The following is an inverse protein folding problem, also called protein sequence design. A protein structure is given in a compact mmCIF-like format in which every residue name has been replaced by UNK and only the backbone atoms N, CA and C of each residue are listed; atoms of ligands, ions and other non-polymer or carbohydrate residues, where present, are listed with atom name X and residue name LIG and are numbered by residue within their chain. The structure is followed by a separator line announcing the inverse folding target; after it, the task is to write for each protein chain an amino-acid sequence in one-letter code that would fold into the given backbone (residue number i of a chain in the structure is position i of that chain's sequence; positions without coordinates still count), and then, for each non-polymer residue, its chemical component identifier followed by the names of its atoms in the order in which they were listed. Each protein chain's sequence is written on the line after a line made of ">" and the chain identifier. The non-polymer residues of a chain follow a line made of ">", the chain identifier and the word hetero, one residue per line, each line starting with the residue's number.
data_IF_168739606539
#
_entry.id   IF_168739606539
#
_cell.length_a   1.000
_cell.length_b   1.000
_cell.length_c   1.000
_cell.angle_alpha   90.00
_cell.angle_beta   90.00
_cell.angle_gamma   90.00
#
_symmetry.space_group_name_H-M   'P 1'
#
loop_
_entity.id
_entity.type
_entity.pdbx_description
1 polymer ?
#
# COMPACT_ATOMS: atom_id res chain seq x y z
N UNK A 1 -13.04 3.58 -20.09
CA UNK A 1 -12.94 3.34 -18.94
C UNK A 1 -11.86 2.60 -18.50
N UNK A 2 -11.32 3.44 -17.29
CA UNK A 2 -9.37 3.54 -17.26
C UNK A 2 -9.50 3.37 -15.41
N UNK A 3 -8.82 2.77 -15.07
CA UNK A 3 -8.30 2.20 -14.02
C UNK A 3 -6.83 2.11 -13.31
N UNK A 4 -6.61 2.68 -12.16
CA UNK A 4 -5.37 2.94 -11.33
C UNK A 4 -5.62 2.30 -10.34
N UNK A 5 -4.97 0.99 -10.16
CA UNK A 5 -5.24 0.31 -8.57
C UNK A 5 -3.73 0.25 -7.91
N UNK A 6 -4.06 0.89 -6.69
CA UNK A 6 -2.60 1.05 -5.79
C UNK A 6 -2.73 0.55 -5.22
N UNK A 7 -1.21 -0.45 -4.44
CA UNK A 7 -1.35 -1.36 -3.41
C UNK A 7 -0.12 -0.50 -2.38
N UNK A 8 -0.15 0.73 -1.27
CA UNK A 8 0.34 1.76 -1.03
C UNK A 8 1.36 0.47 -0.20
N UNK A 9 2.47 1.37 0.82
CA UNK A 9 3.36 0.79 1.95
C UNK A 9 2.69 1.26 3.07
N UNK A 10 2.84 0.04 4.51
CA UNK A 10 3.90 -0.56 4.35
C UNK A 10 3.23 -1.85 4.22
N UNK A 11 3.95 -3.01 3.47
CA UNK A 11 3.48 -4.31 3.53
C UNK A 11 5.00 -4.97 3.28
N UNK A 12 5.53 -6.32 3.30
CA UNK A 12 6.69 -6.97 3.54
C UNK A 12 7.26 -7.13 1.78
N UNK A 13 7.95 -6.49 1.46
CA UNK A 13 8.17 -5.96 -0.26
C UNK A 13 9.10 -7.53 -0.86
N UNK A 14 8.88 -8.51 -0.40
CA UNK A 14 8.84 -9.99 -0.70
C UNK A 14 8.61 -10.81 -2.28
N UNK A 15 7.13 -9.68 -2.43
CA UNK A 15 6.19 -10.56 -3.26
C UNK A 15 5.15 -9.52 -3.19
N UNK A 16 4.42 -9.48 -4.37
CA UNK A 16 3.05 -8.93 -5.30
C UNK A 16 1.85 -8.91 -3.95
N UNK A 17 1.09 -7.77 -3.47
CA UNK A 17 -0.19 -8.72 -2.81
C UNK A 17 -1.11 -9.11 -3.59
N UNK A 18 -1.74 -9.77 -3.44
CA UNK A 18 -2.67 -10.97 -4.48
C UNK A 18 -4.44 -9.42 -4.74
N UNK A 19 -4.73 -9.07 -3.99
CA UNK A 19 -5.42 -8.15 -4.16
C UNK A 19 -5.39 -7.01 -5.78
N UNK A 20 -4.54 -6.80 -6.00
CA UNK A 20 -3.93 -6.04 -6.89
C UNK A 20 -4.36 -7.09 -8.22
N UNK A 21 -3.42 -8.32 -8.41
CA UNK A 21 -4.04 -9.05 -9.95
C UNK A 21 -4.98 -9.81 -10.00
N UNK A 22 -5.94 -9.70 -8.58
CA UNK A 22 -7.08 -10.56 -8.69
C UNK A 22 -8.28 -9.70 -9.30
N UNK A 23 -7.73 -8.01 -8.88
CA UNK A 23 -8.73 -7.21 -9.20
C UNK A 23 -8.54 -6.61 -10.77
N UNK A 24 -6.98 -7.08 -11.15
CA UNK A 24 -7.07 -6.81 -12.24
C UNK A 24 -7.47 -7.46 -13.55
N UNK A 25 -7.07 -8.94 -12.99
CA UNK A 25 -8.12 -9.82 -14.35
C UNK A 25 -9.23 -10.01 -14.59
N UNK A 26 -10.00 -9.73 -13.13
CA UNK A 26 -11.32 -9.53 -12.97
C UNK A 26 -11.90 -7.88 -14.06
N UNK A 27 -11.62 -6.82 -13.19
CA UNK A 27 -11.88 -5.59 -14.60
C UNK A 27 -11.25 -5.82 -15.85
N UNK A 28 -10.17 -6.45 -15.94
CA UNK A 28 -9.62 -6.53 -17.06
C UNK A 28 -10.54 -7.71 -18.43
N UNK A 29 -10.87 -9.02 -17.90
CA UNK A 29 -12.27 -9.35 -18.16
C UNK A 29 -13.63 -8.90 -18.19
N UNK A 30 -13.70 -7.85 -18.19
CA UNK A 30 -14.83 -6.89 -18.25
C UNK A 30 -14.86 -5.80 -19.01
N UNK A 31 -13.60 -5.77 -19.95
CA UNK A 31 -13.07 -4.89 -21.15
C UNK A 31 -12.76 -3.59 -20.47
N UNK A 32 -12.16 -3.82 -19.12
CA UNK A 32 -11.48 -2.22 -18.57
C UNK A 32 -10.30 -2.05 -18.75
N UNK A 33 -9.67 -0.99 -19.03
CA UNK A 33 -8.53 -1.00 -19.00
C UNK A 33 -7.76 -0.83 -17.59
N UNK A 34 -6.67 -1.00 -17.30
CA UNK A 34 -6.26 -1.81 -15.66
C UNK A 34 -4.41 -1.04 -15.98
N UNK A 35 -4.26 0.03 -14.82
CA UNK A 35 -3.22 0.18 -14.49
C UNK A 35 -2.78 -0.49 -13.14
N UNK A 36 -2.08 -1.31 -12.72
CA UNK A 36 -1.63 -1.09 -11.71
C UNK A 36 -0.21 -1.12 -11.08
N UNK A 37 -0.02 -0.75 -9.77
CA UNK A 37 0.71 -0.37 -9.37
C UNK A 37 1.11 -0.63 -7.64
N UNK A 38 2.12 -1.24 -7.35
CA UNK A 38 2.77 -1.54 -5.89
C UNK A 38 3.63 -0.60 -5.57
N UNK A 39 3.19 0.52 -4.87
CA UNK A 39 3.78 1.24 -4.59
C UNK A 39 4.68 0.93 -3.41
N UNK A 40 4.33 0.07 -2.45
CA UNK A 40 5.03 -0.77 -1.56
C UNK A 40 6.11 -0.82 -2.34
N UNK A 41 6.86 -1.64 -3.27
CA UNK A 41 7.86 -2.39 -4.05
C UNK A 41 8.48 -0.97 -4.40
N UNK A 42 7.28 0.01 -4.49
CA UNK A 42 8.69 1.07 -5.55
C UNK A 42 9.05 1.83 -4.20
N UNK A 43 8.14 2.53 -3.20
CA UNK A 43 9.39 3.02 -1.79
C UNK A 43 10.60 2.19 -1.89
N UNK A 44 10.42 1.02 -1.17
CA UNK A 44 11.28 0.38 -0.74
C UNK A 44 12.74 0.53 -1.79
N UNK A 45 12.84 0.04 -2.96
CA UNK A 45 13.69 -0.12 -4.24
C UNK A 45 14.00 1.15 -4.48
N UNK A 46 13.05 2.17 -4.42
CA UNK A 46 14.03 4.01 -4.02
C UNK A 46 14.58 4.69 -3.09
N UNK A 47 14.02 3.91 -1.87
CA UNK A 47 14.81 4.28 -0.81
C UNK A 47 15.80 3.75 -0.20
N UNK A 48 16.11 2.47 -0.71
CA UNK A 48 17.03 1.48 -0.72
C UNK A 48 18.02 1.85 -2.36
N UNK A 49 18.74 2.78 -2.04
CA UNK A 49 19.72 3.08 -3.28
C UNK A 49 20.59 4.40 -2.61
N UNK A 50 21.92 4.17 -3.04
CA UNK A 50 22.97 4.94 -2.90
C UNK A 50 23.03 6.39 -2.65
N UNK A 51 22.02 6.83 -3.77
CA UNK A 51 21.48 8.56 -4.07
C UNK A 51 20.86 8.69 -2.53
N UNK A 52 19.72 8.07 -2.45
CA UNK A 52 18.77 8.11 -1.26
C UNK A 52 19.50 8.71 0.01
N UNK A 53 20.50 7.41 0.14
CA UNK A 53 21.06 7.71 1.85
C UNK A 53 22.00 8.48 1.89
N UNK A 54 22.54 9.01 0.53
CA UNK A 54 23.75 10.55 0.21
C UNK A 54 22.93 11.57 0.32
N UNK A 55 21.47 11.75 0.34
CA UNK A 55 20.46 12.68 0.52
C UNK A 55 20.16 13.10 1.49
N UNK A 56 19.79 11.90 2.26
CA UNK A 56 19.50 11.31 3.96
C UNK A 56 20.74 12.64 4.82
N UNK A 57 21.25 11.60 4.49
CA UNK A 57 23.08 12.87 5.35
C UNK A 57 22.87 13.32 5.33
N UNK A 58 22.77 14.19 3.83
CA UNK A 58 23.02 15.67 3.48
C UNK A 58 22.34 16.65 4.93
N UNK A 59 20.67 15.91 4.47
CA UNK A 59 20.05 16.74 5.03
C UNK A 59 20.23 16.68 6.55
N UNK A 60 20.45 15.33 7.49
CA UNK A 60 20.87 15.25 8.79
C UNK A 60 21.92 15.86 9.06
N UNK A 61 23.05 16.40 8.34
CA UNK A 61 24.03 17.48 8.26
C UNK A 61 23.56 18.67 8.68
N UNK A 62 22.48 19.20 7.83
CA UNK A 62 21.61 20.42 7.48
C UNK A 62 20.59 20.70 8.66
N UNK A 63 19.98 19.77 8.76
CA UNK A 63 19.46 20.00 10.23
C UNK A 63 20.10 19.70 11.40
N UNK A 64 21.20 18.92 11.61
CA UNK A 64 21.51 18.59 13.27
C UNK A 64 23.37 19.07 13.46
N UNK A 65 23.84 19.30 12.17
CA UNK A 65 25.42 19.23 11.48
C UNK A 65 26.46 20.26 12.52
N UNK A 66 25.28 21.26 13.09
CA UNK A 66 26.13 22.51 13.73
C UNK A 66 25.43 22.79 15.03
N UNK A 67 24.91 22.08 15.71
CA UNK A 67 24.62 22.67 16.88
C UNK A 67 23.65 21.61 17.56
N UNK A 68 24.40 20.30 18.75
CA UNK A 68 23.64 20.01 19.38
C UNK A 68 23.54 20.75 20.95
N UNK A 69 21.94 20.91 22.06
CA UNK A 69 21.43 21.14 21.23
C UNK A 69 20.61 22.28 21.78
N UNK A 70 19.84 23.39 21.08
CA UNK A 70 18.24 24.17 22.06
C UNK A 70 17.67 24.71 21.46
N UNK A 71 17.90 24.81 19.86
CA UNK A 71 16.48 25.03 19.01
C UNK A 71 15.56 24.07 18.90
N UNK A 72 14.44 25.27 19.42
CA UNK A 72 12.68 24.25 19.67
C UNK A 72 13.24 24.62 17.55
N UNK A 73 12.61 23.22 17.34
CA UNK A 73 12.22 23.10 15.58
C UNK A 73 10.61 24.00 15.51
N UNK A 74 10.82 24.38 14.07
CA UNK A 74 9.07 25.18 13.86
C UNK A 74 8.29 24.01 14.05
N UNK A 75 7.66 24.06 15.03
CA UNK A 75 6.18 23.35 14.89
C UNK A 75 6.26 22.05 15.95
N UNK A 76 7.58 22.05 17.00
CA UNK A 76 7.17 21.03 17.82
C UNK A 76 7.36 19.39 17.57
N UNK A 77 8.36 19.10 16.45
CA UNK A 77 8.33 18.14 15.71
C UNK A 77 10.10 17.51 16.87
N UNK A 78 10.01 16.27 17.09
CA UNK A 78 10.75 15.65 18.07
C UNK A 78 11.84 15.44 17.27
N UNK A 79 13.05 15.65 17.72
CA UNK A 79 14.17 15.19 17.76
C UNK A 79 14.94 14.04 17.67
N UNK A 80 15.67 13.00 16.38
CA UNK A 80 16.14 12.11 16.77
C UNK A 80 16.73 12.18 18.11
N UNK A 81 16.81 10.68 18.59
CA UNK A 81 18.40 10.61 19.87
C UNK A 81 19.79 11.03 19.18
N UNK A 82 20.33 11.59 20.69
CA UNK A 82 21.55 12.05 19.84
C UNK A 82 22.78 10.74 19.51
N UNK A 83 21.97 9.59 20.13
CA UNK A 83 23.16 8.48 19.45
C UNK A 83 22.84 7.85 18.17
N UNK A 84 21.44 8.19 18.12
CA UNK A 84 21.06 7.76 16.21
C UNK A 84 21.59 8.94 15.56
N UNK A 85 21.40 9.81 16.04
CA UNK A 85 22.13 10.61 14.94
C UNK A 85 23.77 10.48 14.75
N UNK A 86 24.41 10.14 15.87
CA UNK A 86 26.33 9.72 16.04
C UNK A 86 26.37 8.60 14.99
N UNK A 87 25.21 7.78 15.64
CA UNK A 87 25.26 6.52 14.45
C UNK A 87 25.15 6.46 12.99
N UNK A 88 24.32 7.31 12.29
CA UNK A 88 23.95 7.73 11.01
C UNK A 88 25.39 8.43 10.22
N UNK A 89 26.03 9.96 11.25
CA UNK A 89 27.26 10.37 10.57
C UNK A 89 27.98 9.01 10.81
N UNK A 90 28.54 8.43 11.36
CA UNK A 90 29.43 7.06 11.42
C UNK A 90 28.98 6.17 10.52
N UNK A 91 28.39 5.48 10.37
CA UNK A 91 27.53 4.21 9.72
C UNK A 91 27.40 4.61 8.56
N UNK A 92 26.14 5.50 8.37
CA UNK A 92 25.66 5.80 7.14
C UNK A 92 26.31 6.36 5.88
N UNK A 93 27.55 6.31 5.94
CA UNK A 93 28.98 6.92 4.20
C UNK A 93 29.05 5.45 3.51
N UNK A 94 28.97 4.19 4.93
CA UNK A 94 29.02 2.66 4.24
C UNK A 94 28.07 2.26 4.19
N UNK A 95 27.03 2.57 4.60
CA UNK A 95 25.52 1.82 4.65
C UNK A 95 25.23 2.36 2.94
N UNK A 96 25.36 3.59 2.66
CA UNK A 96 25.37 4.56 1.44
C UNK A 96 25.65 3.45 0.31
N UNK A 97 27.15 3.14 0.77
CA UNK A 97 28.12 2.57 -0.25
C UNK A 97 27.63 0.89 -0.50
N UNK A 98 27.02 0.31 0.27
CA UNK A 98 26.58 -1.18 0.30
C UNK A 98 24.86 -1.78 0.26
N UNK A 99 24.51 -0.61 -0.12
CA UNK A 99 23.15 -0.79 0.09
C UNK A 99 22.22 -1.76 -1.42
N UNK A 100 23.03 -0.88 -2.20
CA UNK A 100 22.64 -1.60 -3.33
C UNK A 100 23.24 -2.87 -3.54
N UNK A 101 24.21 -3.64 -3.07
CA UNK A 101 25.10 -4.55 -3.47
C UNK A 101 24.28 -5.26 -2.46
N UNK A 102 23.67 -4.59 -1.10
CA UNK A 102 22.85 -5.78 -0.06
C UNK A 102 21.31 -6.20 -1.49
N UNK A 103 20.96 -5.06 -1.50
CA UNK A 103 19.95 -5.71 -2.35
C UNK A 103 20.10 -6.64 -3.35
N UNK A 104 20.94 -6.87 -4.05
CA UNK A 104 21.96 -7.05 -4.98
C UNK A 104 21.85 -8.90 -4.20
N UNK A 105 22.29 -9.10 -3.37
CA UNK A 105 22.42 -10.07 -2.67
C UNK A 105 21.16 -10.73 -2.21
N UNK A 106 19.89 -9.97 -1.53
CA UNK A 106 19.01 -10.24 -0.90
C UNK A 106 18.00 -10.82 -2.17
N UNK A 107 18.29 -10.20 -3.39
CA UNK A 107 17.16 -10.71 -4.80
C UNK A 107 18.04 -11.57 -5.35
N UNK A 108 18.82 -13.16 -4.54
CA UNK A 108 19.42 -13.99 -5.29
C UNK A 108 19.56 -14.69 -4.46
N UNK A 109 20.07 -16.08 -4.97
CA UNK A 109 20.72 -17.31 -4.64
C UNK A 109 22.01 -17.02 -2.91
N UNK A 110 22.65 -15.98 -3.30
CA UNK A 110 23.43 -16.08 -2.23
C UNK A 110 22.99 -15.49 -1.09
N UNK A 111 22.12 -15.23 -1.10
CA UNK A 111 20.98 -14.86 0.04
C UNK A 111 20.63 -16.06 0.97
N UNK A 112 21.53 -17.43 0.34
CA UNK A 112 21.03 -18.66 1.24
C UNK A 112 22.61 -18.83 2.03
N UNK A 113 23.27 -17.91 1.51
CA UNK A 113 25.14 -18.23 2.58
C UNK A 113 24.43 -17.33 3.61
N UNK A 114 24.36 -18.35 4.45
CA UNK A 114 24.14 -17.65 6.12
C UNK A 114 24.25 -16.03 6.48
N UNK A 115 26.29 -16.11 6.19
CA UNK A 115 26.70 -15.28 6.64
C UNK A 115 26.98 -14.13 5.96
N UNK A 116 26.40 -14.19 4.71
CA UNK A 116 26.14 -13.28 3.16
C UNK A 116 25.17 -12.65 3.82
N UNK A 117 24.11 -13.77 3.63
CA UNK A 117 22.78 -12.70 3.50
C UNK A 117 22.05 -12.34 4.74
N UNK A 118 22.72 -13.02 6.23
CA UNK A 118 22.52 -12.11 7.40
C UNK A 118 23.36 -10.28 7.14
N UNK A 119 24.57 -10.78 6.81
CA UNK A 119 25.18 -9.39 6.04
C UNK A 119 24.19 -8.38 5.24
N UNK A 120 23.63 -8.98 4.46
CA UNK A 120 23.09 -7.74 3.56
C UNK A 120 21.46 -7.78 4.24
N UNK A 121 21.07 -8.50 4.85
CA UNK A 121 19.59 -8.34 5.54
C UNK A 121 19.73 -6.97 6.75
N UNK A 122 20.72 -7.43 7.24
CA UNK A 122 20.98 -6.13 8.19
C UNK A 122 21.47 -4.35 7.72
N UNK A 123 22.43 -4.78 6.65
CA UNK A 123 22.30 -3.53 5.85
C UNK A 123 20.83 -2.81 5.00
N UNK A 124 20.34 -3.88 4.42
CA UNK A 124 18.59 -3.06 4.27
C UNK A 124 18.01 -2.55 5.24
N UNK A 125 17.93 -3.44 6.68
CA UNK A 125 17.24 -2.88 7.79
C UNK A 125 17.76 -1.44 8.25
N UNK A 126 19.48 -1.46 8.63
CA UNK A 126 20.04 -0.26 8.95
C UNK A 126 20.22 1.10 7.48
N UNK A 127 19.94 0.67 6.77
CA UNK A 127 18.93 1.55 5.15
C UNK A 127 17.77 2.47 5.52
N UNK A 128 16.86 1.52 6.31
CA UNK A 128 15.59 1.84 6.47
C UNK A 128 15.28 2.86 7.95
N UNK A 129 16.17 2.35 8.78
CA UNK A 129 16.10 2.95 10.21
C UNK A 129 17.25 4.69 9.54
N UNK A 130 18.18 4.75 8.91
CA UNK A 130 18.70 5.69 8.03
C UNK A 130 17.84 6.49 7.56
N UNK A 131 16.86 5.88 7.08
CA UNK A 131 15.95 6.91 6.10
C UNK A 131 14.77 7.45 6.53
N UNK A 132 14.54 6.85 7.81
CA UNK A 132 13.66 7.66 8.83
C UNK A 132 13.72 8.74 9.43
N UNK A 133 15.80 8.74 9.80
CA UNK A 133 15.73 9.94 10.64
C UNK A 133 14.92 11.28 10.35
N UNK A 134 14.93 11.61 9.26
CA UNK A 134 14.90 12.99 8.63
C UNK A 134 13.22 12.89 9.15
N UNK A 135 12.79 11.95 9.13
CA UNK A 135 10.88 12.29 9.60
C UNK A 135 10.51 11.45 10.87
N UNK A 136 11.32 12.00 12.09
CA UNK A 136 11.29 11.31 13.50
C UNK A 136 10.09 11.59 14.12
N UNK A 137 9.30 11.09 15.23
CA UNK A 137 9.99 9.60 15.16
C UNK A 137 9.26 8.59 14.13
N UNK A 138 8.56 9.22 13.07
CA UNK A 138 8.18 8.19 12.09
C UNK A 138 9.50 7.12 11.85
N UNK A 139 8.93 5.83 11.82
CA UNK A 139 9.85 4.77 11.43
C UNK A 139 9.56 3.66 10.35
N UNK A 140 9.88 3.94 9.06
CA UNK A 140 9.46 2.75 8.04
C UNK A 140 10.48 1.31 8.31
N UNK A 141 10.00 0.12 8.88
CA UNK A 141 10.76 -1.02 8.60
C UNK A 141 10.27 -1.51 7.53
N UNK A 142 10.56 -3.02 7.57
CA UNK A 142 10.19 -3.99 6.16
C UNK A 142 9.44 -4.23 6.22
N UNK A 143 8.31 -4.51 7.56
CA UNK A 143 7.26 -5.50 7.73
C UNK A 143 6.18 -4.22 8.53
N UNK A 144 6.73 -3.21 9.29
CA UNK A 144 6.07 -2.48 9.99
C UNK A 144 6.00 -0.77 9.62
N UNK A 145 5.53 0.26 9.66
CA UNK A 145 5.45 1.33 9.92
C UNK A 145 5.12 1.87 11.17
N UNK A 146 5.50 2.84 11.98
CA UNK A 146 5.30 3.49 12.79
C UNK A 146 4.96 4.77 12.76
N UNK A 147 4.23 5.16 13.07
CA UNK A 147 4.16 6.87 12.29
C UNK A 147 4.13 7.59 13.25
N UNK A 148 4.52 8.97 13.38
CA UNK A 148 4.50 10.03 14.13
C UNK A 148 3.35 10.36 15.12
N UNK A 149 2.10 9.77 15.05
CA UNK A 149 0.98 10.06 15.88
C UNK A 149 -0.16 8.70 15.42
N UNK A 150 -0.88 8.49 16.34
CA UNK A 150 -2.31 7.43 16.13
C UNK A 150 -2.94 7.45 14.48
N UNK A 151 -2.99 6.81 14.00
CA UNK A 151 -3.55 6.59 12.55
C UNK A 151 -5.08 5.75 12.63
N UNK A 152 -5.45 5.48 13.87
CA UNK A 152 -6.57 4.94 14.10
C UNK A 152 -7.32 5.81 14.36
N UNK A 153 -6.93 7.23 14.83
CA UNK A 153 -7.71 8.60 15.13
C UNK A 153 -8.03 9.26 13.60
N UNK A 154 -9.34 9.34 12.71
CA UNK A 154 -9.84 10.16 12.00
C UNK A 154 -9.05 11.35 11.94
N UNK A 155 -9.24 12.17 13.04
CA UNK A 155 -8.51 13.85 13.20
C UNK A 155 -7.29 13.50 13.00
N UNK A 156 -6.49 12.43 13.51
CA UNK A 156 -4.89 12.76 13.73
C UNK A 156 -4.55 11.85 12.06
N UNK A 157 -5.04 11.10 11.68
CA UNK A 157 -4.80 11.01 9.93
C UNK A 157 -5.15 12.29 9.23
N UNK A 158 -6.02 12.70 9.04
CA UNK A 158 -6.50 14.03 8.71
C UNK A 158 -5.06 15.26 8.84
N UNK A 159 -4.45 15.03 9.94
CA UNK A 159 -3.35 16.08 10.12
C UNK A 159 -2.37 15.27 9.06
N UNK A 160 -2.02 14.04 9.81
CA UNK A 160 -0.75 13.27 9.56
C UNK A 160 -0.71 13.26 7.96
N UNK A 161 -1.47 12.88 7.00
CA UNK A 161 -1.55 13.60 5.55
C UNK A 161 -0.88 14.30 4.70
N UNK A 162 -0.92 15.34 5.64
CA UNK A 162 -0.54 16.66 5.36
C UNK A 162 0.75 16.81 5.73
N UNK A 163 1.43 16.50 6.40
CA UNK A 163 2.51 16.67 7.53
C UNK A 163 3.81 16.53 6.63
N UNK A 164 4.51 17.00 6.24
CA UNK A 164 5.76 16.82 5.29
C UNK A 164 6.60 17.08 6.45
N UNK A 165 7.30 17.19 7.82
CA UNK A 165 7.89 17.01 8.23
C UNK A 165 8.09 15.53 9.12
N UNK A 166 6.88 14.78 9.40
CA UNK A 166 7.16 13.49 9.91
C UNK A 166 6.32 12.31 8.45
N UNK A 167 5.71 12.81 7.89
CA UNK A 167 4.95 11.70 6.97
C UNK A 167 5.83 11.38 5.29
N UNK A 168 6.89 10.54 5.80
CA UNK A 168 7.95 9.70 4.68
C UNK A 168 7.18 9.75 3.33
N UNK A 169 5.91 9.67 3.08
CA UNK A 169 5.67 9.13 1.93
C UNK A 169 4.83 10.52 1.31
N UNK A 170 4.62 11.57 1.61
CA UNK A 170 4.38 12.59 1.19
C UNK A 170 4.66 13.18 -0.34
N UNK A 171 6.68 13.10 0.50
CA UNK A 171 7.15 14.16 -0.99
C UNK A 171 7.17 13.15 -2.08
N UNK A 172 7.49 11.95 -1.64
CA UNK A 172 8.15 10.62 -2.35
C UNK A 172 6.55 10.46 -3.40
N UNK A 173 5.07 10.63 -2.75
CA UNK A 173 4.21 10.79 -3.58
C UNK A 173 3.82 11.80 -4.31
N UNK A 174 4.00 12.78 -4.34
CA UNK A 174 3.87 13.56 -4.83
C UNK A 174 5.16 14.53 -6.10
N UNK A 175 6.19 14.03 -5.67
CA UNK A 175 7.27 14.08 -7.29
C UNK A 175 7.45 12.98 -8.13
N UNK A 176 6.61 11.66 -7.54
CA UNK A 176 6.49 11.08 -8.48
C UNK A 176 5.05 9.90 -9.28
N UNK A 177 4.51 9.74 -7.73
CA UNK A 177 3.27 8.75 -8.05
C UNK A 177 1.66 10.14 -8.69
N UNK A 178 1.86 10.75 -8.12
CA UNK A 178 1.09 11.77 -8.86
C UNK A 178 0.96 12.52 -10.08
N UNK A 179 2.14 12.33 -10.71
CA UNK A 179 2.45 12.94 -11.57
C UNK A 179 2.30 12.16 -12.51
N UNK A 180 2.25 10.89 -12.50
CA UNK A 180 2.05 9.29 -13.00
C UNK A 180 0.43 9.43 -13.47
N UNK A 181 -0.27 9.37 -12.10
CA UNK A 181 -1.51 9.93 -12.83
C UNK A 181 -2.22 10.63 -13.18
N UNK A 182 -1.45 12.02 -13.25
CA UNK A 182 -2.18 12.87 -13.40
C UNK A 182 -1.41 12.82 -15.38
N UNK A 183 -0.46 12.22 -15.83
CA UNK A 183 -0.40 11.57 -17.22
C UNK A 183 -1.49 10.72 -17.98
N UNK A 184 -1.54 9.41 -16.73
CA UNK A 184 -2.46 8.10 -17.14
C UNK A 184 -3.96 8.51 -17.29
N UNK A 185 -4.60 9.75 -16.51
CA UNK A 185 -5.65 10.17 -16.14
C UNK A 185 -7.03 8.92 -16.54
N UNK A 186 -6.71 8.18 -15.30
CA UNK A 186 -7.45 7.31 -14.79
C UNK A 186 -9.36 7.89 -14.63
N UNK A 187 -10.35 7.20 -14.67
CA UNK A 187 -11.78 7.48 -14.66
C UNK A 187 -11.62 7.51 -13.12
N UNK A 188 -10.87 6.04 -12.67
CA UNK A 188 -11.15 5.96 -11.21
C UNK A 188 -9.18 5.16 -10.99
N UNK A 189 -9.14 6.08 -9.44
CA UNK A 189 -8.21 5.29 -8.48
C UNK A 189 -8.37 4.32 -6.95
N UNK A 190 -8.22 3.66 -7.57
CA UNK A 190 -8.75 2.55 -6.43
C UNK A 190 -7.71 1.96 -5.57
N UNK A 191 -7.49 2.58 -4.22
CA UNK A 191 -6.56 1.79 -3.18
C UNK A 191 -6.68 0.86 -2.14
N UNK A 192 -5.76 -0.26 -2.25
CA UNK A 192 -6.21 -1.71 -1.46
C UNK A 192 -5.50 -1.19 -0.01
N UNK A 193 -6.20 -1.12 0.85
CA UNK A 193 -5.65 -0.79 2.24
C UNK A 193 -6.01 -2.19 3.26
N UNK A 194 -5.20 -3.10 3.24
CA UNK A 194 -5.25 -4.95 3.67
C UNK A 194 -5.42 -4.36 5.20
N UNK A 195 -4.08 -3.66 5.98
CA UNK A 195 -4.06 -3.25 7.00
C UNK A 195 -3.90 -2.48 7.57
N UNK A 196 -3.49 -2.00 9.17
CA UNK A 196 -3.91 -0.45 9.45
C UNK A 196 -2.23 0.34 9.13
N UNK A 197 -1.49 -0.70 9.15
CA UNK A 197 0.09 0.46 8.74
C UNK A 197 0.17 0.97 7.30
N UNK A 198 -0.82 1.00 6.57
CA UNK A 198 -0.79 1.12 5.45
C UNK A 198 -2.46 2.55 5.12
N UNK A 199 -2.89 2.88 6.29
CA UNK A 199 -3.98 3.79 6.33
C UNK A 199 -3.11 5.34 6.10
N UNK A 200 -2.18 5.20 6.82
CA UNK A 200 -1.44 6.97 6.57
C UNK A 200 -0.98 7.12 4.78
N UNK A 201 -0.18 6.11 4.23
CA UNK A 201 0.03 6.47 3.45
C UNK A 201 -1.14 6.38 1.92
N UNK A 202 -2.19 5.34 2.42
CA UNK A 202 -3.21 4.95 1.38
C UNK A 202 -3.78 6.48 1.41
N UNK A 203 -3.94 6.57 2.35
CA UNK A 203 -4.54 8.65 2.37
C UNK A 203 -4.05 9.41 2.07
N UNK A 204 -2.81 9.18 2.45
CA UNK A 204 -1.89 10.76 1.52
C UNK A 204 -1.71 10.40 0.18
N UNK A 205 -1.81 9.55 -0.11
CA UNK A 205 -1.69 9.51 -2.15
C UNK A 205 -3.72 9.92 -2.38
N UNK A 206 -4.49 9.49 -1.32
CA UNK A 206 -5.65 10.27 -1.77
C UNK A 206 -5.94 11.23 -1.34
N UNK A 207 -4.90 11.92 -0.61
CA UNK A 207 -4.94 13.34 -0.14
C UNK A 207 -4.51 13.87 -0.98
N UNK A 208 -3.51 13.64 -2.15
CA UNK A 208 -2.27 14.26 -3.13
C UNK A 208 -3.22 14.62 -4.56
N UNK A 209 -4.06 13.71 -4.52
CA UNK A 209 -4.80 13.61 -5.88
C UNK A 209 -5.83 14.49 -5.84
N UNK A 210 -6.86 14.63 -4.40
CA UNK A 210 -7.50 15.47 -4.02
C UNK A 210 -6.89 17.01 -3.97
N UNK A 211 -5.43 17.04 -3.44
CA UNK A 211 -5.49 18.61 -3.23
C UNK A 211 -5.02 18.93 -4.62
N UNK A 212 -4.22 17.77 -5.71
CA UNK A 212 -4.40 18.67 -6.67
C UNK A 212 -5.36 18.72 -7.85
N UNK A 213 -6.51 18.59 -7.17
CA UNK A 213 -7.96 18.64 -8.00
C UNK A 213 -7.86 17.32 -9.15
N UNK A 214 -7.30 16.20 -9.47
CA UNK A 214 -7.79 15.89 -10.09
C UNK A 214 -8.92 15.02 -10.33
N UNK A 215 -9.09 15.07 -11.67
CA UNK A 215 -11.10 14.50 -12.05
C UNK A 215 -11.18 13.47 -11.52
N UNK A 216 -10.29 12.33 -11.24
CA UNK A 216 -10.59 11.30 -11.02
C UNK A 216 -10.92 10.79 -9.36
N UNK A 217 -12.30 9.25 -9.61
CA UNK A 217 -13.09 9.15 -8.17
C UNK A 217 -12.12 8.51 -7.66
N UNK A 218 -11.56 9.08 -6.41
CA UNK A 218 -10.82 8.20 -5.53
C UNK A 218 -11.68 6.95 -4.60
N UNK A 219 -11.82 5.57 -4.75
CA UNK A 219 -11.93 4.93 -3.89
C UNK A 219 -11.03 4.06 -3.04
N UNK A 220 -11.26 3.36 -1.25
CA UNK A 220 -10.56 2.75 -1.14
C UNK A 220 -11.35 1.74 -0.70
N UNK A 221 -10.55 0.80 -0.90
CA UNK A 221 -11.13 -1.32 -0.02
C UNK A 221 -9.96 -1.74 0.60
N UNK A 222 -10.44 -2.98 0.40
CA UNK A 222 -9.81 -4.11 1.12
C UNK A 222 -10.13 -4.38 2.64
N UNK A 223 -9.40 -5.62 3.42
CA UNK A 223 -10.35 -6.20 4.30
C UNK A 223 -9.89 -4.74 5.87
N UNK A 224 -9.18 -4.25 5.88
CA UNK A 224 -9.35 -2.79 6.81
C UNK A 224 -10.33 -2.03 6.86
N UNK A 225 -10.29 -1.64 5.35
CA UNK A 225 -11.46 -0.71 5.43
C UNK A 225 -12.93 -1.56 5.67
N UNK A 226 -13.02 -2.70 5.07
CA UNK A 226 -13.75 -3.59 5.55
C UNK A 226 -14.61 -3.96 6.78
N UNK A 227 -13.42 -3.59 7.79
CA UNK A 227 -13.27 -3.67 9.66
C UNK A 227 -14.21 -2.09 9.39
N UNK A 228 -13.44 -1.27 9.52
CA UNK A 228 -14.05 -0.11 9.54
C UNK A 228 -15.54 0.97 9.06
N UNK A 229 -16.18 -0.72 8.41
CA UNK A 229 -17.29 -0.10 7.67
C UNK A 229 -18.26 0.58 8.36
N UNK A 230 -18.50 0.32 9.84
CA UNK A 230 -19.60 1.10 10.72
C UNK A 230 -19.21 1.89 10.56
N UNK A 231 -17.93 2.22 11.59
CA UNK A 231 -17.49 3.75 12.40
C UNK A 231 -16.91 4.46 10.76
N UNK A 232 -17.02 4.17 9.51
CA UNK A 232 -16.85 5.04 8.43
C UNK A 232 -17.74 5.44 8.33
N UNK A 233 -19.10 5.24 8.00
CA UNK A 233 -20.42 5.99 8.28
C UNK A 233 -20.74 7.34 9.32
N UNK A 234 -19.73 7.30 10.46
CA UNK A 234 -19.83 8.53 11.06
C UNK A 234 -18.56 9.44 11.25
N UNK A 235 -17.94 9.34 9.62
CA UNK A 235 -16.60 10.17 9.83
C UNK A 235 -16.96 10.47 8.13
N UNK A 236 -17.68 11.73 7.82
CA UNK A 236 -17.24 12.53 6.84
C UNK A 236 -15.86 13.14 6.59
N UNK A 237 -15.17 13.84 7.69
CA UNK A 237 -14.01 14.02 7.13
C UNK A 237 -13.59 13.45 6.53
N UNK A 238 -13.31 12.12 6.53
CA UNK A 238 -12.25 10.73 6.15
C UNK A 238 -12.91 11.07 3.88
N UNK A 239 -13.96 11.37 3.97
CA UNK A 239 -14.63 11.69 2.82
C UNK A 239 -14.38 12.86 2.00
N UNK A 240 -13.35 13.97 2.94
CA UNK A 240 -12.54 14.93 2.00
C UNK A 240 -11.54 14.10 1.39
N UNK A 241 -11.20 13.43 1.46
CA UNK A 241 -9.60 12.57 0.95
C UNK A 241 -10.17 11.64 0.21
N UNK A 242 -11.13 11.00 0.38
CA UNK A 242 -12.06 9.89 -1.19
C UNK A 242 -13.53 10.50 -1.32
N UNK A 243 -13.72 9.63 -2.26
CA UNK A 243 -15.02 9.78 -2.87
C UNK A 243 -16.25 8.44 -1.92
N UNK A 244 -15.35 7.44 -2.20
CA UNK A 244 -16.19 6.12 -1.74
C UNK A 244 -14.90 5.01 -1.16
N UNK A 245 -15.34 4.01 -0.38
CA UNK A 245 -14.90 2.81 0.09
C UNK A 245 -15.82 1.36 0.14
N UNK A 246 -14.88 0.71 -0.70
CA UNK A 246 -15.10 -0.43 -1.30
C UNK A 246 -15.41 -1.91 -0.49
N UNK A 247 -16.33 -2.12 0.16
CA UNK A 247 -15.99 -2.92 2.06
C UNK A 247 -16.24 -4.17 1.11
N UNK A 248 -15.71 -5.24 2.13
CA UNK A 248 -15.72 -6.73 1.62
C UNK A 248 -15.35 -7.63 -0.39
N UNK A 249 -16.06 -7.65 -0.91
CA UNK A 249 -15.66 -7.90 -2.28
C UNK A 249 -15.55 -7.09 -3.19
N UNK A 250 -14.80 -6.61 -3.64
CA UNK A 250 -14.12 -5.60 -4.50
C UNK A 250 -14.72 -5.63 -5.93
N UNK A 251 -14.92 -6.68 -6.60
CA UNK A 251 -14.90 -7.49 -8.01
C UNK A 251 -15.79 -6.76 -8.53
N UNK A 252 -17.06 -6.95 -8.59
CA UNK A 252 -18.23 -6.59 -9.50
C UNK A 252 -18.59 -5.00 -9.09
N UNK A 253 -18.54 -4.61 -7.48
CA UNK A 253 -18.41 -3.66 -6.96
C UNK A 253 -17.44 -2.48 -7.86
N UNK A 254 -16.06 -2.74 -8.02
CA UNK A 254 -15.24 -1.97 -8.78
C UNK A 254 -15.75 -1.98 -10.57
N UNK A 255 -16.40 -2.97 -11.07
CA UNK A 255 -17.13 -2.96 -12.25
C UNK A 255 -18.18 -1.89 -12.39
N UNK A 256 -19.19 -1.55 -11.39
CA UNK A 256 -19.95 -1.11 -11.31
C UNK A 256 -19.77 0.68 -10.93
N UNK A 257 -18.96 0.29 -9.81
CA UNK A 257 -18.09 2.06 -9.93
C UNK A 257 -18.01 2.52 -10.95
N UNK A 258 -16.74 1.72 -11.94
CA UNK A 258 -16.36 2.29 -12.87
C UNK A 258 -17.35 2.77 -14.25
N UNK A 259 -18.12 2.02 -14.40
CA UNK A 259 -19.19 2.12 -15.08
C UNK A 259 -19.84 3.07 -15.09
N UNK A 260 -20.34 3.39 -13.81
CA UNK A 260 -21.70 4.34 -13.62
C UNK A 260 -20.71 6.04 -12.90
N UNK A 261 -19.75 6.13 -12.63
CA UNK A 261 -18.33 7.39 -12.35
C UNK A 261 -18.36 7.70 -14.17
N UNK A 262 -17.94 7.10 -15.18
CA UNK A 262 -17.96 6.66 -16.70
C UNK A 262 -19.54 7.50 -17.27
N UNK A 263 -20.35 7.15 -16.96
CA UNK A 263 -21.60 7.49 -17.72
C UNK A 263 -22.36 8.62 -16.71
N UNK A 264 -21.62 8.87 -15.57
CA UNK A 264 -22.73 10.11 -14.99
C UNK A 264 -23.95 9.27 -14.06
N UNK A 265 -23.82 8.19 -13.91
CA UNK A 265 -24.79 7.65 -13.53
C UNK A 265 -25.16 7.04 -11.87
N UNK A 266 -25.99 7.29 -11.35
CA UNK A 266 -25.93 7.21 -9.62
C UNK A 266 -25.06 6.07 -9.01
N UNK A 267 -24.25 6.43 -8.07
CA UNK A 267 -23.76 5.17 -7.16
C UNK A 267 -24.56 4.61 -5.84
N UNK A 268 -26.14 4.46 -6.29
CA UNK A 268 -26.71 3.77 -5.30
C UNK A 268 -27.41 2.28 -5.66
N UNK A 269 -26.46 2.19 -7.20
CA UNK A 269 -26.89 0.64 -7.46
C UNK A 269 -25.64 -0.13 -7.17
N UNK A 270 -24.41 0.55 -7.02
CA UNK A 270 -23.05 0.14 -6.98
C UNK A 270 -23.06 -0.70 -5.62
N UNK A 271 -23.14 -2.37 -5.13
CA UNK A 271 -23.16 -3.15 -4.50
C UNK A 271 -21.47 -3.15 -3.07
N UNK A 272 -21.47 -3.07 -1.88
CA UNK A 272 -20.60 -3.00 -0.80
C UNK A 272 -19.89 -1.58 -1.28
N UNK A 273 -20.69 -0.57 -1.37
CA UNK A 273 -20.40 0.72 -1.43
C UNK A 273 -20.94 1.57 -0.50
N UNK A 274 -19.86 2.22 0.10
CA UNK A 274 -19.96 3.34 1.02
C UNK A 274 -19.32 4.87 0.59
N UNK A 275 -20.08 5.77 0.15
CA UNK A 275 -19.89 6.81 -0.63
C UNK A 275 -20.42 8.20 0.00
N UNK A 276 -19.93 9.25 -0.54
CA UNK A 276 -20.46 10.65 0.00
C UNK A 276 -21.69 10.86 -0.84
N UNK A 277 -22.69 11.42 -0.56
CA UNK A 277 -23.54 11.78 -1.74
C UNK A 277 -23.91 13.09 -1.13
N UNK A 278 -23.28 14.52 -1.29
CA UNK A 278 -23.31 15.62 -0.78
C UNK A 278 -22.83 15.57 0.82
N UNK A 279 -23.71 15.96 1.71
CA UNK A 279 -23.27 16.15 3.22
C UNK A 279 -23.58 14.83 3.88
N UNK A 280 -24.07 13.69 3.11
CA UNK A 280 -24.44 12.35 3.89
C UNK A 280 -23.89 11.57 3.46
N UNK A 281 -23.06 10.33 4.22
CA UNK A 281 -22.66 9.12 3.38
C UNK A 281 -23.14 8.29 3.31
N UNK A 282 -24.09 7.35 2.54
CA UNK A 282 -24.48 6.32 2.01
C UNK A 282 -24.04 5.46 2.08
N UNK A 283 -24.60 4.11 2.27
CA UNK A 283 -23.87 2.79 2.24
C UNK A 283 -25.14 2.02 1.40
N UNK A 284 -24.80 1.24 0.40
CA UNK A 284 -25.36 0.68 -0.32
C UNK A 284 -25.74 -0.95 -0.28
N UNK A 285 -26.59 -1.53 -0.34
CA UNK A 285 -26.64 -2.99 0.00
C UNK A 285 -25.69 -4.04 -0.16
N UNK A 286 -25.38 -4.64 0.06
CA UNK A 286 -23.94 -5.77 0.00
C UNK A 286 -24.55 -7.12 -1.17
N UNK A 287 -23.91 -7.09 -1.58
CA UNK A 287 -23.82 -8.17 -2.52
C UNK A 287 -23.40 -9.59 -1.82
N UNK A 288 -24.07 -10.82 -2.46
CA UNK A 288 -23.34 -12.52 -2.27
C UNK A 288 -21.82 -12.31 -2.65
N UNK A 289 -20.89 -12.71 -1.57
CA UNK A 289 -19.92 -13.26 -2.28
C UNK A 289 -19.43 -14.10 -3.61
N UNK A 290 -18.65 -13.61 -4.45
CA UNK A 290 -18.69 -14.61 -5.69
C UNK A 290 -17.23 -15.79 -5.46
N UNK A 291 -18.37 -16.90 -6.07
CA UNK A 291 -17.27 -17.96 -5.50
C UNK A 291 -15.97 -18.19 -6.38
N UNK A 292 -14.90 -18.53 -5.41
CA UNK A 292 -13.75 -18.61 -5.99
C UNK A 292 -13.70 -19.42 -7.48
N UNK A 293 -14.14 -20.21 -7.99
CA UNK A 293 -14.16 -21.05 -9.28
C UNK A 293 -14.59 -19.95 -10.61
N UNK A 294 -15.72 -18.84 -10.04
CA UNK A 294 -15.81 -18.04 -11.01
C UNK A 294 -14.99 -16.40 -11.23
N UNK A 295 -14.08 -16.87 -10.25
CA UNK A 295 -12.79 -15.37 -9.94
C UNK A 295 -11.94 -16.28 -11.69
N UNK A 296 -11.48 -15.28 -12.42
CA UNK A 296 -10.34 -15.41 -13.32
C UNK A 296 -9.10 -15.96 -12.55
N UNK A 297 -7.65 -16.11 -13.30
CA UNK A 297 -6.23 -16.41 -12.64
C UNK A 297 -6.16 -15.03 -12.30
N UNK A 298 -5.05 -14.69 -10.84
CA UNK A 298 -4.43 -13.48 -11.04
C UNK A 298 -3.65 -12.82 -12.26
N UNK A 299 -3.98 -11.87 -12.49
CA UNK A 299 -3.01 -11.00 -13.59
C UNK A 299 -1.89 -10.05 -13.42
N UNK A 300 -0.25 -10.47 -13.02
CA UNK A 300 0.44 -10.02 -12.65
C UNK A 300 0.70 -9.25 -13.58
N UNK A 301 0.70 -8.28 -15.15
CA UNK A 301 0.72 -8.24 -15.61
C UNK A 301 0.75 -6.69 -15.73
N UNK A 302 2.27 -5.74 -15.60
CA UNK A 302 2.78 -4.28 -15.30
C UNK A 302 3.20 -4.08 -13.40
N UNK A 303 2.96 -5.37 -13.40
CA UNK A 303 4.11 -5.49 -11.98
C UNK A 303 5.58 -5.73 -12.22
N UNK A 304 6.15 -5.22 -11.76
CA UNK A 304 7.87 -5.75 -11.68
C UNK A 304 8.20 -6.48 -11.22
N UNK A 305 8.22 -8.03 -11.33
CA UNK A 305 8.25 -9.31 -10.22
C UNK A 305 9.70 -9.43 -10.32
N UNK A 306 10.59 -8.84 -10.87
CA UNK A 306 12.45 -8.91 -10.52
C UNK A 306 12.77 -7.81 -9.56
N UNK A 307 11.35 -6.59 -9.10
CA UNK A 307 12.08 -5.94 -7.98
C UNK A 307 11.84 -6.31 -6.60
N UNK A 308 11.46 -7.26 -6.61
CA UNK A 308 10.46 -7.72 -5.07
C UNK A 308 11.85 -7.92 -4.32
N UNK A 309 11.91 -8.16 -2.88
CA UNK A 309 13.32 -7.69 -2.10
C UNK A 309 13.28 -9.57 -1.80
N UNK A 310 13.34 -10.46 -2.12
CA UNK A 310 13.08 -11.91 -2.51
C UNK A 310 14.28 -12.44 -3.18
N UNK A 311 14.89 -13.94 -2.92
CA UNK A 311 15.64 -14.71 -3.35
C UNK A 311 15.73 -14.52 -4.71
N UNK A 312 14.21 -15.62 -4.80
CA UNK A 312 13.13 -16.11 -6.09
C UNK A 312 11.78 -15.39 -5.71
N UNK A 313 11.26 -15.82 -6.81
CA UNK A 313 10.51 -14.61 -7.48
C UNK A 313 9.11 -15.76 -6.69
N UNK A 314 8.30 -15.13 -6.22
CA UNK A 314 7.54 -15.60 -5.42
C UNK A 314 5.88 -15.11 -5.87
N UNK A 315 4.56 -16.16 -6.47
CA UNK A 315 3.70 -15.48 -6.91
C UNK A 315 2.43 -16.24 -5.96
N UNK A 316 1.54 -15.05 -5.38
CA UNK A 316 0.78 -15.35 -4.53
C UNK A 316 -0.57 -16.10 -5.18
N UNK A 317 -1.47 -16.97 -4.92
CA UNK A 317 -2.23 -17.88 -5.72
C UNK A 317 -3.16 -18.10 -4.42
N UNK A 318 -4.74 -17.50 -5.20
CA UNK A 318 -5.69 -17.96 -3.81
C UNK A 318 -6.33 -19.23 -4.09
N UNK A 319 -6.46 -20.07 -3.19
CA UNK A 319 -6.87 -21.16 -3.18
C UNK A 319 -8.04 -22.05 -2.69
N UNK A 320 -8.31 -20.82 -1.76
CA UNK A 320 -9.76 -20.89 -1.22
C UNK A 320 -10.18 -19.25 -0.50
N UNK A 321 -11.34 -19.00 -0.68
CA UNK A 321 -12.17 -17.64 0.06
C UNK A 321 -13.29 -17.89 1.08
N UNK A 322 -12.77 -17.28 2.14
CA UNK A 322 -13.93 -17.26 3.42
C UNK A 322 -13.18 -18.33 3.91
N UNK A 323 -13.68 -18.59 5.39
CA UNK A 323 -13.42 -19.15 5.82
C UNK A 323 -14.28 -20.86 6.22
N UNK A 324 -13.85 -21.93 6.65
CA UNK A 324 -15.32 -22.66 6.54
C UNK A 324 -15.41 -22.80 8.01
N UNK A 325 -14.17 -22.61 9.38
CA UNK A 325 -15.25 -22.19 10.66
C UNK A 325 -15.76 -20.79 10.76
N UNK A 326 -15.34 -19.95 10.60
CA UNK A 326 -15.96 -18.92 10.43
C UNK A 326 -16.51 -17.89 12.13
N UNK A 327 -16.00 -18.87 12.86
CA UNK A 327 -16.78 -18.66 14.41
C UNK A 327 -16.17 -18.35 15.28
N UNK A 328 -14.69 -18.00 15.17
CA UNK A 328 -13.89 -17.41 15.86
C UNK A 328 -13.72 -16.23 16.72
N UNK A 329 -13.86 -15.72 17.63
CA UNK A 329 -14.41 -14.78 18.55
C UNK A 329 -13.18 -13.39 18.21
N UNK A 330 -11.87 -13.98 18.19
CA UNK A 330 -11.03 -12.98 18.04
C UNK A 330 -10.49 -12.75 16.40
N UNK A 331 -11.57 -13.64 15.13
CA UNK A 331 -10.85 -13.11 13.58
C UNK A 331 -11.95 -12.40 13.06
N UNK A 332 -11.25 -11.82 12.11
CA UNK A 332 -11.75 -10.84 11.45
C UNK A 332 -12.13 -11.22 9.86
N UNK A 333 -11.49 -12.26 9.48
CA UNK A 333 -11.30 -13.34 7.90
C UNK A 333 -12.88 -13.64 7.33
N UNK A 334 -14.09 -13.86 8.21
CA UNK A 334 -15.40 -14.00 8.17
C UNK A 334 -15.96 -12.77 7.79
N UNK A 335 -15.66 -11.42 8.66
CA UNK A 335 -16.30 -10.57 9.21
C UNK A 335 -17.54 -10.41 9.68
N UNK A 336 -18.07 -11.61 10.21
CA UNK A 336 -19.34 -11.93 10.73
C UNK A 336 -20.74 -12.01 9.50
N UNK A 337 -20.27 -12.79 8.08
CA UNK A 337 -20.95 -13.26 7.59
C UNK A 337 -20.63 -14.60 7.12
N UNK A 338 -22.38 -15.11 7.04
CA UNK A 338 -22.38 -16.80 7.38
C UNK A 338 -21.93 -17.06 6.02
N UNK A 339 -21.49 -19.01 5.88
CA UNK A 339 -21.38 -19.92 4.48
C UNK A 339 -21.12 -18.92 3.48
N UNK A 340 -19.48 -17.82 3.67
CA UNK A 340 -19.08 -17.78 2.90
C UNK A 340 -17.79 -18.52 2.09
N UNK A 341 -17.69 -19.71 1.90
CA UNK A 341 -16.10 -20.22 2.19
C UNK A 341 -16.65 -20.93 0.78
N UNK A 342 -15.42 -21.09 0.21
CA UNK A 342 -15.54 -21.40 -1.48
C UNK A 342 -13.88 -21.47 -1.80
N UNK A 343 -13.74 -23.30 -2.01
CA UNK A 343 -12.24 -23.96 -2.26
C UNK A 343 -12.22 -23.75 -3.25
N UNK A 344 -11.55 -24.22 -4.49
CA UNK A 344 -10.81 -24.71 -5.21
C UNK A 344 -10.81 -26.32 -5.65
N UNK A 345 -10.53 -26.91 -6.45
CA UNK A 345 -10.06 -28.42 -6.49
C UNK A 345 -8.70 -28.08 -6.76
N UNK A 346 -8.33 -28.99 -6.14
CA UNK A 346 -6.92 -29.78 -6.56
C UNK A 346 -6.22 -29.43 -7.75
N UNK A 347 -6.84 -30.52 -9.05
CA UNK A 347 -6.57 -29.97 -10.71
C UNK A 347 -6.87 -28.36 -10.66
N UNK A 348 -7.66 -27.78 -10.47
CA UNK A 348 -7.92 -26.88 -10.69
C UNK A 348 -6.71 -25.41 -9.96
N UNK A 349 -6.42 -26.21 -9.20
CA UNK A 349 -5.13 -25.51 -8.62
C UNK A 349 -3.68 -25.22 -9.12
N UNK A 350 -3.06 -27.13 -9.84
CA UNK A 350 -1.95 -27.51 -10.08
C UNK A 350 -2.31 -26.71 -11.33
N UNK A 351 -3.45 -26.64 -12.38
CA UNK A 351 -3.93 -25.74 -13.21
C UNK A 351 -3.31 -24.17 -13.40
N UNK A 352 -3.40 -23.58 -12.35
CA UNK A 352 -3.70 -22.15 -12.05
C UNK A 352 -1.56 -21.97 -11.51
N UNK A 353 -1.35 -23.17 -10.61
CA UNK A 353 0.24 -22.88 -10.72
C UNK A 353 1.43 -22.84 -12.22
N UNK A 354 0.56 -24.05 -12.86
CA UNK A 354 1.47 -24.60 -14.38
C UNK A 354 1.21 -23.20 -15.17
N UNK A 355 0.12 -22.79 -15.17
CA UNK A 355 -0.31 -21.55 -16.22
C UNK A 355 0.25 -20.44 -15.98
N UNK A 356 0.73 -19.75 -13.99
CA UNK A 356 1.46 -19.10 -13.81
C UNK A 356 2.79 -19.54 -13.87
N UNK A 357 3.44 -20.24 -13.57
CA UNK A 357 4.77 -20.58 -13.61
C UNK A 357 5.30 -20.27 -15.33
N UNK A 358 4.60 -20.96 -16.51
CA UNK A 358 4.60 -21.05 -17.64
C UNK A 358 4.60 -19.23 -18.06
N UNK A 359 3.48 -18.37 -17.42
CA UNK A 359 3.77 -17.17 -17.81
C UNK A 359 4.60 -16.63 -17.08
N UNK A 360 5.20 -16.11 -16.04
CA UNK A 360 5.66 -15.49 -15.51
C UNK A 360 7.34 -15.97 -14.84
N UNK A 361 7.58 -17.66 -14.83
CA UNK A 361 8.49 -18.11 -14.37
C UNK A 361 8.21 -18.32 -13.07
#
# INVERSE_FOLDING_TARGET
>A
MKVMLLFPPNWTPTMPHLALPTLTAYLRGQGIEVIQRDLNLEIFDDILTHQYMRNVLTTLRNRYGKSMPHQKHRNGTQTPPSEALQWAFTRGPQLANQVEHAKAIVRSEAFFDGPLGLRAFKTIVDCLELASLPYYPANLHLQSYEAAGPVDSSQSLLRLVRDADTNIFLDYFRQGILQDIARERPDVVGISIPSMPQMLAGMTIAYLIKEAGLPCHVTVGGPHISMLREPLTKRQALFTLIDSAVILDGEEALVQLVRNVVNGDSLATVPNLIYRDGDQIRVNERQAPEKIKNLPMPDFDGLPLGRYLAPQQALPLLTARGCYFGKCAFCNTGYGIDDTFSQLQAEQIVEQMMALYQKYG
#
